data_IF_378406985031
#
_entry.id   IF_378406985031
#
_cell.length_a   1.000
_cell.length_b   1.000
_cell.length_c   1.000
_cell.angle_alpha   90.00
_cell.angle_beta   90.00
_cell.angle_gamma   90.00
#
_symmetry.space_group_name_H-M   'P 1'
#
loop_
_entity.id
_entity.type
_entity.pdbx_description
1 polymer ?
#
# COMPACT_ATOMS: atom_id res chain seq x y z
N UNK A 1 16.24 3.90 -5.25
CA UNK A 1 14.56 4.41 -4.90
C UNK A 1 13.92 2.59 -4.24
N UNK A 2 13.28 3.21 -2.98
CA UNK A 2 12.42 2.09 -2.45
C UNK A 2 10.71 2.65 -2.88
N UNK A 3 9.60 2.04 -2.77
CA UNK A 3 8.36 2.36 -2.70
C UNK A 3 7.34 1.93 -1.12
N UNK A 4 7.34 3.12 -0.71
CA UNK A 4 6.77 2.89 0.66
C UNK A 4 5.17 2.82 0.05
N UNK A 5 4.18 2.39 1.21
CA UNK A 5 2.85 2.16 0.99
C UNK A 5 2.04 3.01 2.32
N UNK A 6 1.09 3.64 2.05
CA UNK A 6 0.26 3.41 3.56
C UNK A 6 -1.39 3.12 2.57
N UNK A 7 -1.74 2.17 4.08
CA UNK A 7 -2.90 1.37 3.59
C UNK A 7 -3.83 2.09 4.62
N UNK A 8 -4.87 2.06 3.77
CA UNK A 8 -6.29 1.74 5.03
C UNK A 8 -7.19 0.87 4.48
N UNK A 9 -7.41 -0.26 5.76
CA UNK A 9 -8.78 -1.20 5.36
C UNK A 9 -9.74 -1.03 6.12
N UNK A 10 -10.77 -1.86 6.25
CA UNK A 10 -11.92 -1.86 7.54
C UNK A 10 -11.72 -3.32 7.97
N UNK A 11 -11.73 -3.65 9.48
CA UNK A 11 -11.65 -4.20 10.32
C UNK A 11 -13.11 -5.53 9.89
N UNK A 12 -13.96 -4.91 9.94
CA UNK A 12 -15.12 -5.33 9.76
C UNK A 12 -15.76 -5.29 8.83
N UNK A 13 -15.91 -6.06 7.53
CA UNK A 13 -16.26 -5.38 6.03
C UNK A 13 -18.75 -4.99 6.21
N UNK A 14 -18.73 -5.71 7.34
CA UNK A 14 -20.43 -5.38 7.16
C UNK A 14 -20.17 -4.15 8.43
N UNK A 15 -19.33 -3.34 8.69
CA UNK A 15 -19.36 -2.03 9.03
C UNK A 15 -18.84 -0.99 8.36
N UNK A 16 -18.64 -0.83 6.95
CA UNK A 16 -18.32 -0.53 6.26
C UNK A 16 -18.48 1.30 6.54
N UNK A 17 -18.34 1.81 6.46
CA UNK A 17 -18.92 3.69 6.56
C UNK A 17 -20.03 3.50 4.91
N UNK A 18 -20.51 4.16 5.42
CA UNK A 18 -21.71 4.63 4.56
C UNK A 18 -21.75 5.88 3.68
N UNK A 19 -20.50 7.08 4.56
CA UNK A 19 -19.99 7.94 3.87
C UNK A 19 -18.34 7.37 3.49
N UNK A 20 -17.68 8.42 2.71
CA UNK A 20 -16.27 8.53 2.28
C UNK A 20 -15.43 8.85 3.32
N UNK A 21 -14.67 8.46 3.91
CA UNK A 21 -14.03 8.56 4.52
C UNK A 21 -12.42 9.78 4.19
N UNK A 22 -12.79 11.10 5.29
CA UNK A 22 -11.72 12.34 4.99
C UNK A 22 -10.51 11.76 5.91
N UNK A 23 -9.49 11.75 5.22
CA UNK A 23 -8.11 12.38 5.89
C UNK A 23 -7.76 13.27 6.32
N UNK A 24 -7.40 14.58 6.97
CA UNK A 24 -6.84 15.97 6.67
C UNK A 24 -5.57 15.38 6.11
N UNK A 25 -4.92 14.67 6.78
CA UNK A 25 -3.34 14.76 6.47
C UNK A 25 -2.59 13.19 7.44
N UNK A 26 -1.92 12.75 6.39
CA UNK A 26 -1.28 11.98 6.75
C UNK A 26 0.34 11.51 6.59
N UNK A 27 0.85 11.38 7.89
CA UNK A 27 2.40 11.70 7.51
C UNK A 27 2.97 10.35 7.77
N UNK A 28 4.06 10.19 6.77
CA UNK A 28 4.82 9.08 7.14
C UNK A 28 6.29 9.28 7.69
N UNK A 29 7.02 8.61 8.78
CA UNK A 29 8.30 8.91 9.11
C UNK A 29 8.94 8.08 8.90
N UNK A 30 10.34 8.30 8.79
CA UNK A 30 11.35 7.15 9.07
C UNK A 30 12.45 7.73 10.09
N UNK A 31 13.10 7.06 10.75
CA UNK A 31 13.85 7.26 11.94
C UNK A 31 13.21 8.85 12.60
N UNK A 32 12.02 8.64 12.31
CA UNK A 32 11.61 10.02 12.91
C UNK A 32 11.65 11.48 12.16
N UNK A 33 12.17 11.67 10.76
CA UNK A 33 11.88 12.48 9.69
C UNK A 33 11.28 12.05 8.93
N UNK A 34 10.43 13.19 8.50
CA UNK A 34 9.48 12.66 7.54
C UNK A 34 10.03 12.49 6.42
N UNK A 35 9.15 11.32 5.70
CA UNK A 35 9.45 11.23 4.52
C UNK A 35 8.68 11.25 3.12
N UNK A 36 7.41 11.44 3.58
CA UNK A 36 6.30 11.59 2.95
C UNK A 36 5.16 12.58 3.54
N UNK A 37 4.25 13.48 3.24
CA UNK A 37 3.06 13.76 3.78
C UNK A 37 2.23 13.94 2.44
N UNK A 38 0.98 13.58 2.75
CA UNK A 38 -0.64 13.41 1.90
C UNK A 38 -1.82 13.75 2.96
N UNK A 39 -2.00 15.13 2.24
CA UNK A 39 -3.27 15.92 2.70
C UNK A 39 -4.53 15.84 1.98
N UNK A 40 -5.80 15.79 2.95
CA UNK A 40 -7.14 16.24 2.27
C UNK A 40 -7.46 14.43 1.45
N UNK A 41 -6.84 13.60 1.72
CA UNK A 41 -7.18 12.25 0.92
C UNK A 41 -8.61 11.59 1.21
N UNK A 42 -9.34 11.22 0.48
CA UNK A 42 -10.47 10.93 0.31
C UNK A 42 -10.68 9.77 -0.21
N UNK A 43 -10.99 8.26 1.18
CA UNK A 43 -10.85 7.53 0.97
C UNK A 43 -12.57 7.08 0.30
N UNK A 44 -12.64 6.11 -0.49
CA UNK A 44 -13.73 6.23 -1.48
C UNK A 44 -14.26 5.05 -1.66
N UNK A 45 -13.05 3.85 -1.73
CA UNK A 45 -12.82 2.09 -1.51
C UNK A 45 -12.24 1.53 -0.47
N UNK A 46 -12.24 0.68 -0.20
CA UNK A 46 -11.18 -0.02 0.92
C UNK A 46 -11.24 -1.69 0.18
N UNK A 47 -10.49 -1.90 0.23
CA UNK A 47 -8.75 -1.82 0.74
C UNK A 47 -8.33 -0.17 0.22
N UNK A 48 -7.65 0.69 0.71
CA UNK A 48 -7.32 1.74 0.15
C UNK A 48 -5.91 1.69 0.14
N UNK A 49 -5.01 2.22 -0.85
CA UNK A 49 -3.10 2.15 -0.73
C UNK A 49 -3.16 3.66 -1.82
N UNK A 50 -1.90 4.11 -1.58
CA UNK A 50 -1.39 5.48 -1.54
C UNK A 50 -0.18 4.99 -1.55
N UNK A 51 0.64 5.12 -2.55
CA UNK A 51 1.92 4.71 -2.40
C UNK A 51 2.95 6.06 -3.31
N UNK A 52 4.01 5.73 -2.31
CA UNK A 52 5.36 6.65 -2.77
C UNK A 52 6.86 6.47 -2.96
N UNK A 53 7.39 7.17 -3.51
CA UNK A 53 8.84 6.80 -3.82
C UNK A 53 10.01 7.39 -2.90
N UNK A 54 10.40 6.67 -2.09
CA UNK A 54 11.54 7.35 -1.28
C UNK A 54 12.79 6.95 -1.18
N UNK A 55 13.95 7.82 -0.82
CA UNK A 55 15.63 6.97 -1.09
C UNK A 55 15.29 5.93 -0.28
N UNK A 56 16.50 4.59 -0.88
CA UNK A 56 16.74 3.17 0.28
C UNK A 56 16.58 3.99 1.81
N UNK A 57 16.38 2.88 2.50
CA UNK A 57 16.16 2.81 3.82
C UNK A 57 16.10 1.70 4.75
N UNK A 58 16.27 1.29 5.59
CA UNK A 58 15.93 0.05 5.77
C UNK A 58 15.59 0.20 7.65
N UNK A 59 14.70 1.20 7.73
CA UNK A 59 14.19 1.59 9.23
C UNK A 59 12.88 1.16 8.89
N UNK A 60 11.81 0.82 9.99
CA UNK A 60 10.15 1.01 9.74
C UNK A 60 9.75 2.07 9.41
N UNK A 61 8.99 1.74 9.00
CA UNK A 61 7.85 3.56 8.06
C UNK A 61 7.15 3.30 9.23
N UNK A 62 6.92 4.42 10.16
CA UNK A 62 6.13 4.58 10.63
C UNK A 62 4.98 5.49 10.21
N UNK A 63 3.17 5.95 10.39
CA UNK A 63 2.17 6.66 10.40
C UNK A 63 1.76 7.48 11.32
N UNK A 64 1.41 8.79 10.97
CA UNK A 64 0.66 9.67 11.67
C UNK A 64 -0.79 9.90 10.78
N UNK A 65 -1.87 9.81 11.58
CA UNK A 65 -2.70 10.12 10.99
C UNK A 65 -3.80 11.41 11.59
N UNK A 66 -4.32 12.41 10.98
CA UNK A 66 -4.78 13.57 11.64
C UNK A 66 -6.08 13.51 10.46
N UNK A 67 -7.26 13.97 11.38
CA UNK A 67 -8.66 13.94 10.64
C UNK A 67 -9.93 12.87 11.29
N UNK A 68 -10.80 12.89 11.15
CA UNK A 68 -11.80 11.25 11.82
C UNK A 68 -11.37 10.52 10.84
N UNK A 69 -10.74 9.49 12.33
CA UNK A 69 -10.14 8.11 11.49
C UNK A 69 -11.11 7.31 11.35
N UNK A 70 -12.36 7.43 11.84
CA UNK A 70 -13.74 6.19 11.80
C UNK A 70 -13.10 5.12 12.43
N UNK A 71 -14.11 4.93 13.52
CA UNK A 71 -13.81 3.88 14.62
C UNK A 71 -13.52 2.43 14.13
N UNK A 72 -13.64 1.71 12.80
CA UNK A 72 -13.21 0.39 12.03
C UNK A 72 -12.51 0.58 11.41
N UNK A 73 -11.65 1.64 11.31
CA UNK A 73 -10.83 1.03 10.14
C UNK A 73 -9.21 1.13 10.81
N UNK A 74 -8.45 0.43 10.23
CA UNK A 74 -7.47 -0.21 10.24
C UNK A 74 -6.55 0.81 9.32
N UNK A 75 -4.75 1.43 10.13
CA UNK A 75 -4.05 2.03 8.93
C UNK A 75 -2.81 0.97 9.43
N UNK A 76 -1.94 0.97 8.02
CA UNK A 76 -1.21 0.69 7.76
C UNK A 76 -0.07 1.23 6.89
N UNK A 77 1.18 0.95 7.45
CA UNK A 77 2.73 1.73 6.49
C UNK A 77 3.80 0.58 6.68
N UNK A 78 4.69 0.35 4.89
CA UNK A 78 5.49 -0.17 5.21
C UNK A 78 6.03 -0.21 3.37
N UNK A 79 7.03 -0.53 3.27
CA UNK A 79 8.09 -1.12 2.22
C UNK A 79 7.10 -1.97 1.18
N UNK A 80 7.23 -1.69 0.32
CA UNK A 80 6.37 -2.92 -0.75
C UNK A 80 7.31 -3.47 -1.07
N UNK A 81 7.39 -5.21 -0.77
CA UNK A 81 8.71 -5.95 -1.08
C UNK A 81 8.18 -6.46 -2.59
N UNK A 82 9.61 -7.12 -2.87
CA UNK A 82 9.12 -7.98 -4.03
C UNK A 82 8.67 -9.46 -4.19
N UNK A 83 7.68 -9.25 -4.70
CA UNK A 83 6.76 -10.54 -4.89
C UNK A 83 5.28 -10.58 -5.65
N UNK A 84 4.73 -11.46 -6.06
CA UNK A 84 3.25 -11.60 -6.46
C UNK A 84 1.81 -10.63 -5.84
N UNK A 85 1.33 -10.10 -6.44
CA UNK A 85 -0.03 -9.39 -5.75
C UNK A 85 -0.77 -9.51 -6.36
N UNK A 86 -2.09 -9.71 -5.70
CA UNK A 86 -3.46 -10.07 -6.14
C UNK A 86 -4.22 -8.39 -6.63
N UNK A 87 -4.07 -7.79 -7.32
CA UNK A 87 -4.43 -6.23 -7.70
C UNK A 87 -6.01 -6.24 -8.76
N UNK A 88 -6.51 -5.32 -7.67
CA UNK A 88 -7.86 -5.29 -8.23
C UNK A 88 -7.69 -4.46 -9.84
N UNK A 89 -8.16 -4.57 -10.89
CA UNK A 89 -7.71 -4.10 -12.28
C UNK A 89 -9.67 -3.44 -12.70
N UNK A 90 -9.51 -2.68 -13.68
CA UNK A 90 -10.92 -2.44 -13.88
C UNK A 90 -11.81 -3.33 -14.43
N UNK A 91 -11.00 -4.36 -15.23
CA UNK A 91 -11.48 -5.72 -16.18
C UNK A 91 -11.24 -6.61 -14.99
N UNK A 92 -10.96 -6.40 -13.84
CA UNK A 92 -11.20 -7.51 -12.37
C UNK A 92 -9.56 -7.87 -12.18
N UNK A 93 -10.16 -8.72 -10.79
CA UNK A 93 -8.80 -8.79 -10.07
C UNK A 93 -7.41 -10.03 -11.45
N UNK A 94 -6.22 -9.43 -11.04
CA UNK A 94 -5.49 -10.27 -11.81
C UNK A 94 -4.19 -9.98 -10.87
N UNK A 95 -3.30 -11.34 -11.59
CA UNK A 95 -1.97 -11.06 -10.58
C UNK A 95 -0.93 -10.31 -11.12
N UNK A 96 0.02 -9.73 -10.38
CA UNK A 96 1.15 -8.54 -10.73
C UNK A 96 1.92 -9.03 -10.07
N UNK A 97 3.26 -8.74 -10.65
CA UNK A 97 4.43 -9.37 -10.10
C UNK A 97 4.90 -8.19 -9.67
N UNK A 98 5.67 -7.00 -8.55
CA UNK A 98 6.19 -6.22 -8.23
C UNK A 98 7.55 -6.37 -7.77
N UNK A 99 8.46 -5.83 -8.36
CA UNK A 99 10.11 -5.88 -8.21
C UNK A 99 10.37 -4.61 -7.34
N UNK A 100 11.38 -4.44 -5.90
CA UNK A 100 11.24 -3.75 -5.43
C UNK A 100 12.75 -2.77 -5.92
N UNK A 101 13.76 -3.93 -6.63
CA UNK A 101 14.94 -3.43 -6.80
C UNK A 101 14.23 -2.21 -7.71
N UNK A 102 13.87 -2.61 -8.75
CA UNK A 102 13.37 -1.68 -10.05
C UNK A 102 12.26 -0.89 -9.72
N UNK A 103 11.66 -1.07 -8.81
CA UNK A 103 10.27 0.04 -8.78
C UNK A 103 9.11 -0.47 -9.77
N UNK A 104 9.20 -1.58 -10.24
CA UNK A 104 8.20 -1.76 -11.68
C UNK A 104 7.67 -2.60 -10.90
N UNK A 105 6.22 -2.61 -11.94
CA UNK A 105 4.98 -4.16 -11.84
C UNK A 105 5.32 -4.14 -12.91
N UNK A 106 5.49 -6.01 -13.21
CA UNK A 106 5.66 -6.65 -14.50
C UNK A 106 4.23 -7.21 -14.60
N UNK A 107 3.75 -7.20 -16.02
CA UNK A 107 2.73 -7.79 -16.54
C UNK A 107 2.67 -9.09 -16.19
N UNK A 108 1.53 -9.88 -16.65
CA UNK A 108 1.42 -11.30 -16.64
C UNK A 108 1.73 -12.14 -18.12
N UNK A 109 1.37 -10.78 -19.06
CA UNK A 109 1.88 -11.75 -20.43
C UNK A 109 3.37 -11.22 -20.90
N UNK A 110 3.85 -12.20 -21.62
CA UNK A 110 4.77 -11.22 -22.13
C UNK A 110 5.16 -11.20 -23.29
N UNK A 111 5.46 -10.05 -23.42
CA UNK A 111 5.90 -8.56 -24.42
C UNK A 111 5.05 -7.32 -23.74
N UNK A 112 4.12 -6.83 -22.60
CA UNK A 112 3.30 -6.01 -22.42
C UNK A 112 4.89 -5.60 -21.75
N UNK A 113 4.16 -3.65 -21.35
CA UNK A 113 5.44 -3.42 -21.10
C UNK A 113 4.99 -3.28 -19.57
N UNK A 114 6.36 -2.75 -18.92
CA UNK A 114 6.19 -2.50 -17.03
C UNK A 114 5.59 -1.37 -17.21
N UNK A 115 4.78 -1.24 -15.79
CA UNK A 115 4.41 -0.40 -15.25
C UNK A 115 5.42 0.59 -14.20
N UNK A 116 5.42 1.60 -14.35
CA UNK A 116 5.84 2.13 -12.86
C UNK A 116 4.53 2.53 -11.51
N UNK A 117 4.79 2.43 -10.89
CA UNK A 117 3.99 3.19 -9.70
C UNK A 117 2.85 4.11 -10.35
N UNK A 118 3.43 5.54 -10.86
CA UNK A 118 2.70 5.88 -11.57
C UNK A 118 1.58 5.38 -12.40
N UNK A 119 2.00 4.65 -13.63
CA UNK A 119 1.11 4.22 -14.37
C UNK A 119 0.18 2.81 -13.99
N UNK A 120 0.50 2.32 -12.63
CA UNK A 120 0.01 1.65 -11.65
C UNK A 120 -1.36 2.16 -11.61
N UNK A 121 -1.38 3.39 -10.71
CA UNK A 121 -2.59 4.02 -10.05
C UNK A 121 -3.01 4.87 -11.34
N UNK A 122 -2.47 5.65 -12.34
CA UNK A 122 -3.21 5.94 -13.73
C UNK A 122 -3.94 5.19 -14.45
N UNK A 123 -3.98 3.50 -14.21
CA UNK A 123 -4.80 2.54 -14.74
C UNK A 123 -5.94 2.28 -13.77
N UNK A 124 -6.00 2.74 -12.63
CA UNK A 124 -7.30 2.53 -11.79
C UNK A 124 -6.83 1.30 -10.93
N UNK A 125 -5.52 0.71 -10.98
CA UNK A 125 -5.59 -0.54 -10.13
C UNK A 125 -5.17 0.21 -8.93
N UNK A 126 -5.34 -0.99 -7.81
CA UNK A 126 -5.62 -1.52 -6.64
C UNK A 126 -5.21 -2.73 -6.01
N UNK A 127 -4.20 -2.24 -5.22
CA UNK A 127 -3.58 -3.52 -4.30
C UNK A 127 -4.50 -3.98 -3.44
N UNK A 128 -4.64 -5.52 -3.76
CA UNK A 128 -5.52 -6.24 -2.90
C UNK A 128 -4.89 -6.68 -1.73
N UNK A 129 -3.85 -7.92 -1.93
CA UNK A 129 -3.57 -8.66 -0.97
C UNK A 129 -2.33 -9.29 -1.70
N UNK A 130 -0.29 -9.68 -0.94
CA UNK A 130 0.05 -10.39 -1.59
C UNK A 130 -0.19 -12.20 -1.45
N UNK A 131 0.26 -12.72 -3.05
CA UNK A 131 -0.40 -13.89 -3.32
C UNK A 131 -0.09 -14.98 -2.12
N UNK A 132 1.72 -14.92 -1.89
CA UNK A 132 2.36 -15.47 -1.10
C UNK A 132 2.51 -14.40 0.21
N UNK A 133 2.39 -15.04 1.33
CA UNK A 133 2.96 -13.91 2.82
C UNK A 133 4.39 -14.61 2.44
N UNK A 134 5.06 -13.53 2.23
CA UNK A 134 6.71 -13.62 2.85
C UNK A 134 6.70 -13.71 4.29
N UNK A 135 6.56 -15.29 4.52
CA UNK A 135 6.54 -14.97 6.33
C UNK A 135 8.57 -15.22 5.68
N UNK A 136 9.03 -13.74 6.02
CA UNK A 136 10.46 -13.65 7.25
C UNK A 136 10.40 -14.45 8.35
N UNK A 137 11.33 -15.93 7.97
CA UNK A 137 11.29 -16.52 9.52
C UNK A 137 11.38 -15.31 10.64
N UNK A 138 10.59 -15.48 11.17
CA UNK A 138 10.93 -14.88 12.55
C UNK A 138 11.17 -15.98 13.23
N UNK A 139 12.98 -16.32 13.83
CA UNK A 139 12.95 -17.51 14.81
C UNK A 139 12.34 -17.31 15.85
N UNK A 140 11.65 -18.54 16.45
CA UNK A 140 11.17 -19.30 17.28
C UNK A 140 11.31 -18.07 18.55
N UNK A 141 10.00 -17.24 18.62
CA UNK A 141 10.35 -17.19 20.05
C UNK A 141 9.07 -18.43 20.98
N UNK A 142 10.14 -18.60 21.87
CA UNK A 142 10.01 -19.49 22.74
C UNK A 142 10.13 -18.71 24.04
N UNK A 143 9.26 -18.15 24.95
CA UNK A 143 9.31 -18.16 26.07
C UNK A 143 8.72 -18.74 27.14
#
# INVERSE_FOLDING_TARGET
MQLIYFKVECVFPELLPSSPVALKEVTLTRDGEIISTFSDLKIKKLPFYIFHLVPIGFRKIEHQVRGDMGKHLRFSSGYLQSGEYIVETPDGEKTLRYDALTALWQPETEGDAYLTTNDFVAKDYSLVKPVKLIYRNRRDIIC
#
